data_IF_383824861269
#
_entry.id   IF_383824861269
#
_cell.length_a   1.000
_cell.length_b   1.000
_cell.length_c   1.000
_cell.angle_alpha   90.00
_cell.angle_beta   90.00
_cell.angle_gamma   90.00
#
_symmetry.space_group_name_H-M   'P 1'
#
loop_
_entity.id
_entity.type
_entity.pdbx_description
1 polymer ?
#
# COMPACT_ATOMS: atom_id res chain seq x y z
N UNK A 1 -20.35 -20.54 32.94
CA UNK A 1 -20.09 -19.56 32.75
C UNK A 1 -21.05 -19.60 31.79
N UNK A 2 -22.39 -18.29 31.92
CA UNK A 2 -23.18 -18.21 31.16
C UNK A 2 -23.02 -17.19 29.47
N UNK A 3 -23.41 -18.14 28.93
CA UNK A 3 -24.35 -17.69 27.16
C UNK A 3 -25.14 -16.82 27.51
N UNK A 4 -24.89 -15.50 27.37
CA UNK A 4 -25.81 -14.67 27.29
C UNK A 4 -26.82 -14.88 26.05
N UNK A 5 -27.58 -15.29 26.18
CA UNK A 5 -28.39 -15.75 25.09
C UNK A 5 -29.24 -14.82 23.88
N UNK A 6 -28.08 -13.44 24.13
CA UNK A 6 -28.40 -12.70 22.81
C UNK A 6 -28.17 -13.28 21.88
N UNK A 7 -28.85 -12.95 20.49
CA UNK A 7 -29.07 -13.55 19.22
C UNK A 7 -27.17 -12.32 18.92
N UNK A 8 -26.30 -13.53 18.38
CA UNK A 8 -25.02 -12.88 17.77
C UNK A 8 -25.53 -11.46 17.18
N UNK A 9 -24.75 -10.51 17.50
CA UNK A 9 -24.83 -8.93 16.89
C UNK A 9 -24.80 -9.38 15.64
N UNK A 10 -25.76 -8.70 14.37
CA UNK A 10 -25.68 -9.04 13.23
C UNK A 10 -25.49 -7.48 12.43
N UNK A 11 -24.20 -6.87 12.07
CA UNK A 11 -23.73 -5.79 11.53
C UNK A 11 -24.09 -5.76 10.01
N UNK A 12 -24.97 -4.83 9.62
CA UNK A 12 -25.19 -5.01 8.16
C UNK A 12 -23.87 -4.29 7.42
N UNK A 13 -23.89 -4.99 6.14
CA UNK A 13 -22.52 -4.67 5.11
C UNK A 13 -22.21 -3.17 4.88
N UNK A 14 -23.50 -2.52 4.97
CA UNK A 14 -23.69 -0.69 4.74
C UNK A 14 -22.47 0.20 6.08
N UNK A 15 -23.46 -0.32 7.10
CA UNK A 15 -22.88 0.07 8.67
C UNK A 15 -21.07 -0.20 8.52
N UNK A 16 -20.43 -1.29 8.23
CA UNK A 16 -19.55 -1.84 8.34
C UNK A 16 -18.96 -1.12 7.55
N UNK A 17 -19.24 -0.66 6.02
CA UNK A 17 -18.55 0.02 5.28
C UNK A 17 -18.34 1.33 5.32
N UNK A 18 -19.17 2.11 6.55
CA UNK A 18 -19.57 3.21 6.82
C UNK A 18 -18.58 3.92 7.71
N UNK A 19 -18.01 2.37 8.52
CA UNK A 19 -17.19 2.59 9.86
C UNK A 19 -16.07 2.04 9.27
N UNK A 20 -15.32 1.32 8.51
CA UNK A 20 -14.45 1.11 7.77
C UNK A 20 -13.44 1.86 7.26
N UNK A 21 -14.56 2.84 6.14
CA UNK A 21 -14.71 4.37 5.63
C UNK A 21 -13.91 5.21 6.53
N UNK A 22 -15.00 5.45 7.64
CA UNK A 22 -14.55 6.44 8.41
C UNK A 22 -13.30 6.07 9.76
N UNK A 23 -12.87 4.82 9.55
CA UNK A 23 -11.91 4.25 10.33
C UNK A 23 -9.99 4.81 9.03
N UNK A 24 -10.73 4.24 7.83
CA UNK A 24 -9.13 4.25 6.80
C UNK A 24 -8.98 6.03 7.08
N UNK A 25 -10.16 6.79 7.32
CA UNK A 25 -10.55 8.16 7.07
C UNK A 25 -9.62 8.96 8.61
N UNK A 26 -9.56 8.65 9.35
CA UNK A 26 -9.45 9.27 10.30
C UNK A 26 -7.89 8.59 10.82
N UNK A 27 -7.61 7.01 11.05
CA UNK A 27 -6.22 6.25 11.03
C UNK A 27 -5.29 6.30 9.93
N UNK A 28 -5.77 7.26 9.00
CA UNK A 28 -4.56 7.30 7.89
C UNK A 28 -3.16 7.87 9.14
N UNK A 29 -1.91 7.67 7.86
CA UNK A 29 -0.90 7.78 8.55
C UNK A 29 -0.31 8.34 9.72
N UNK A 30 -0.23 8.06 10.96
CA UNK A 30 -0.13 8.97 12.09
C UNK A 30 1.26 9.21 12.00
N UNK A 31 1.70 10.62 12.29
CA UNK A 31 3.26 11.20 12.46
C UNK A 31 3.47 10.61 14.15
N UNK A 32 3.00 9.67 14.51
CA UNK A 32 3.07 9.48 15.77
C UNK A 32 3.46 7.71 16.18
N UNK A 33 3.31 7.44 14.59
CA UNK A 33 3.85 5.86 14.68
C UNK A 33 2.90 5.36 14.25
N UNK A 34 3.14 4.08 13.44
CA UNK A 34 2.80 3.07 12.68
C UNK A 34 2.17 1.83 13.68
N UNK A 35 0.94 1.64 14.19
CA UNK A 35 1.19 0.63 15.33
C UNK A 35 0.78 -0.38 14.49
N UNK A 36 0.88 -1.69 14.17
CA UNK A 36 0.08 -2.33 13.32
C UNK A 36 -0.87 -3.28 13.91
N UNK A 37 -0.94 -3.18 14.62
CA UNK A 37 -2.25 -3.42 15.72
C UNK A 37 -3.11 -2.80 15.67
N UNK A 38 -2.80 -1.76 15.49
CA UNK A 38 -4.22 -0.86 15.67
C UNK A 38 -4.61 -0.01 13.63
N UNK A 39 -3.91 -0.96 12.71
CA UNK A 39 -4.45 -0.58 11.52
C UNK A 39 -5.58 -1.12 11.41
N UNK A 40 -6.35 0.11 10.45
CA UNK A 40 -7.69 0.00 10.31
C UNK A 40 -8.07 -1.34 9.20
N UNK A 41 -7.28 -2.07 8.95
CA UNK A 41 -7.74 -3.31 7.99
C UNK A 41 -7.75 -4.73 9.08
N UNK A 42 -7.14 -4.21 10.49
CA UNK A 42 -7.30 -5.35 11.59
C UNK A 42 -8.78 -5.44 11.94
N UNK A 43 -9.99 -4.55 11.56
CA UNK A 43 -11.18 -4.93 11.97
C UNK A 43 -12.20 -6.12 10.88
N UNK A 44 -11.30 -6.48 9.40
CA UNK A 44 -11.58 -7.33 9.17
C UNK A 44 -11.46 -8.55 10.16
N UNK A 45 -11.31 -9.31 11.01
CA UNK A 45 -11.49 -10.27 12.26
C UNK A 45 -12.81 -9.84 12.30
N UNK A 46 -13.35 -8.94 12.59
CA UNK A 46 -14.55 -8.53 13.43
C UNK A 46 -15.94 -9.59 13.12
N UNK A 47 -16.16 -9.57 11.79
CA UNK A 47 -17.35 -10.47 11.29
C UNK A 47 -16.94 -9.90 9.60
N UNK A 48 -18.02 -10.85 9.00
CA UNK A 48 -17.84 -10.75 7.69
C UNK A 48 -18.40 -9.92 6.57
N UNK A 49 -19.26 -9.06 7.84
CA UNK A 49 -19.75 -7.92 7.08
C UNK A 49 -18.14 -6.91 7.17
N UNK A 50 -17.45 -6.71 8.10
CA UNK A 50 -15.95 -6.19 8.13
C UNK A 50 -15.43 -6.61 7.25
N UNK A 51 -15.45 -8.00 6.80
CA UNK A 51 -14.13 -8.42 6.20
C UNK A 51 -14.46 -7.94 4.33
N UNK A 52 -15.62 -7.83 4.19
CA UNK A 52 -16.25 -7.75 2.68
C UNK A 52 -15.90 -6.13 2.91
N UNK A 53 -16.19 -5.06 3.67
CA UNK A 53 -16.00 -4.00 3.81
C UNK A 53 -14.18 -3.04 3.76
N UNK A 54 -13.79 -3.85 4.25
CA UNK A 54 -11.93 -3.81 4.29
C UNK A 54 -11.61 -3.82 2.56
N UNK A 55 -12.04 -5.10 2.54
CA UNK A 55 -11.66 -5.78 1.05
C UNK A 55 -12.21 -5.11 -0.19
N UNK A 56 -13.39 -4.48 -0.20
CA UNK A 56 -14.02 -3.51 -0.62
C UNK A 56 -13.08 -1.70 -1.18
N UNK A 57 -12.38 -1.54 -0.04
CA UNK A 57 -11.58 -0.22 0.09
C UNK A 57 -10.34 -0.80 -0.69
N UNK A 58 -9.44 -2.13 0.08
CA UNK A 58 -7.85 -2.43 -0.96
C UNK A 58 -8.59 -2.42 -1.96
N UNK A 59 -9.67 -3.24 -2.70
CA UNK A 59 -9.58 -3.18 -4.23
C UNK A 59 -9.71 -2.14 -5.05
N UNK A 60 -9.77 -0.79 -4.23
CA UNK A 60 -10.06 0.39 -4.93
C UNK A 60 -8.30 1.42 -5.20
N UNK A 61 -7.31 0.36 -4.15
CA UNK A 61 -5.68 0.76 -4.31
C UNK A 61 -5.77 0.75 -6.13
N UNK A 62 -4.91 2.18 -6.83
CA UNK A 62 -4.41 2.26 -7.87
C UNK A 62 -2.68 2.34 -7.77
N UNK A 63 -2.58 2.83 -6.93
CA UNK A 63 -0.90 2.68 -6.54
C UNK A 63 -0.27 2.29 -5.53
N UNK A 64 0.45 1.63 -5.69
CA UNK A 64 1.39 1.18 -4.09
C UNK A 64 2.87 1.47 -3.90
N UNK A 65 3.76 2.59 -3.26
CA UNK A 65 4.11 3.09 -3.14
C UNK A 65 5.29 2.27 -2.01
N UNK A 66 6.33 2.08 -2.22
CA UNK A 66 7.07 1.26 -1.18
C UNK A 66 9.07 2.07 -1.06
N UNK A 67 9.02 2.49 0.30
CA UNK A 67 10.34 3.18 0.80
C UNK A 67 10.46 2.45 1.52
N UNK A 68 11.87 3.53 2.18
CA UNK A 68 12.66 2.42 3.25
C UNK A 68 13.84 4.05 3.80
N UNK A 69 12.81 4.07 5.38
CA UNK A 69 13.00 5.26 6.15
C UNK A 69 13.42 5.08 7.30
N UNK A 70 14.18 6.00 7.49
CA UNK A 70 15.19 5.54 9.24
C UNK A 70 15.68 4.59 9.80
N UNK A 71 15.46 3.17 8.91
CA UNK A 71 15.73 1.82 8.78
C UNK A 71 14.42 0.95 8.60
N UNK A 72 13.54 1.59 8.95
CA UNK A 72 12.16 1.28 8.66
C UNK A 72 11.64 0.81 7.38
N UNK A 73 10.56 0.28 6.85
CA UNK A 73 9.91 -0.30 5.54
C UNK A 73 8.72 0.42 5.64
N UNK A 74 8.27 1.14 4.62
CA UNK A 74 7.53 1.67 4.75
C UNK A 74 6.24 1.50 3.53
N UNK A 75 5.04 1.49 3.23
CA UNK A 75 3.96 1.55 2.25
C UNK A 75 3.18 2.50 2.29
N UNK A 76 2.95 2.83 0.98
CA UNK A 76 1.76 3.77 0.86
C UNK A 76 0.91 3.37 -0.71
N UNK A 77 -0.49 3.56 -0.32
CA UNK A 77 -1.29 3.42 -0.90
C UNK A 77 -1.72 4.62 -1.63
N UNK A 78 -2.47 4.67 -2.96
CA UNK A 78 -3.44 5.51 -3.10
C UNK A 78 -4.60 5.07 -4.15
N UNK A 79 -5.52 5.59 -3.55
CA UNK A 79 -6.79 5.23 -4.06
C UNK A 79 -6.94 6.31 -5.43
N UNK A 80 -7.98 5.84 -6.44
CA UNK A 80 -8.89 6.57 -7.09
C UNK A 80 -10.12 8.03 -6.71
N UNK A 81 -10.21 7.68 -5.66
CA UNK A 81 -11.06 9.16 -5.49
C UNK A 81 -11.04 9.14 -3.81
N UNK A 82 -9.65 8.41 -3.38
CA UNK A 82 -9.29 8.83 -1.61
C UNK A 82 -8.11 9.28 -1.55
N UNK A 83 -7.66 10.08 -0.28
CA UNK A 83 -6.36 10.53 0.49
C UNK A 83 -5.72 9.14 0.35
N UNK A 84 -4.30 9.16 0.32
CA UNK A 84 -3.16 8.71 0.21
C UNK A 84 -3.08 7.50 1.74
N UNK A 85 -3.05 6.82 1.98
CA UNK A 85 -3.13 5.62 3.29
C UNK A 85 -1.91 5.06 3.57
N UNK A 86 -1.07 4.59 4.84
CA UNK A 86 -0.08 4.29 4.51
C UNK A 86 0.25 2.97 5.49
N UNK A 87 1.62 2.45 5.89
CA UNK A 87 1.96 1.63 6.95
C UNK A 87 3.50 1.35 7.37
N UNK A 88 3.85 1.89 8.17
CA UNK A 88 5.85 1.50 8.12
C UNK A 88 5.71 -0.08 9.19
N UNK A 89 6.72 -0.43 9.16
CA UNK A 89 7.61 -1.54 9.67
C UNK A 89 8.72 -1.69 9.94
N UNK A 90 9.40 -2.11 10.83
CA UNK A 90 10.41 -2.46 11.44
C UNK A 90 10.81 -3.66 10.87
N UNK A 91 10.16 -4.63 10.63
CA UNK A 91 10.25 -5.90 9.88
C UNK A 91 10.36 -6.12 8.37
N UNK A 92 10.90 -6.25 7.69
CA UNK A 92 10.76 -6.18 6.22
C UNK A 92 9.70 -7.98 5.99
N UNK A 93 9.94 -8.71 6.69
CA UNK A 93 9.29 -9.73 6.73
C UNK A 93 7.71 -9.40 6.86
N UNK A 94 7.40 -8.73 7.42
CA UNK A 94 6.08 -7.97 7.77
C UNK A 94 5.40 -7.03 6.75
N UNK A 95 6.52 -6.27 6.32
CA UNK A 95 5.87 -5.52 5.62
C UNK A 95 5.48 -6.22 3.76
N UNK A 96 6.00 -7.31 3.82
CA UNK A 96 6.36 -8.31 3.01
C UNK A 96 4.96 -8.96 2.59
N UNK A 97 4.77 -9.44 4.04
CA UNK A 97 3.73 -10.41 4.43
C UNK A 97 2.33 -9.05 4.16
N UNK A 98 2.27 -8.05 3.98
CA UNK A 98 1.13 -7.05 4.13
C UNK A 98 0.89 -6.96 2.91
N UNK A 99 2.24 -6.66 2.02
CA UNK A 99 1.94 -6.29 0.66
C UNK A 99 1.18 -7.95 -0.03
N UNK A 100 1.50 -9.09 0.30
CA UNK A 100 1.20 -10.50 -0.44
C UNK A 100 -0.37 -10.31 0.21
N UNK A 101 -0.92 -9.69 1.09
CA UNK A 101 -2.53 -9.68 1.45
C UNK A 101 -3.12 -8.59 0.37
N UNK A 102 -2.35 -7.59 0.25
CA UNK A 102 -2.70 -6.32 -0.40
C UNK A 102 -2.92 -6.98 -1.54
N UNK A 103 -1.84 -7.81 -2.41
CA UNK A 103 -2.16 -7.96 -3.51
C UNK A 103 -2.73 -8.95 -3.65
N UNK A 104 -3.40 -9.71 -2.95
CA UNK A 104 -4.35 -10.84 -2.57
C UNK A 104 -5.82 -10.05 -3.22
N UNK A 105 -5.89 -9.15 -2.90
CA UNK A 105 -7.75 -8.47 -2.44
C UNK A 105 -7.65 -7.00 -3.93
N UNK A 106 -6.34 -6.45 -4.44
CA UNK A 106 -6.04 -5.96 -5.66
C UNK A 106 -6.68 -6.39 -6.56
N UNK A 107 -7.75 -5.86 -7.48
CA UNK A 107 -8.47 -6.37 -8.46
C UNK A 107 -8.29 -5.85 -10.01
N UNK A 108 -7.63 -4.46 -9.91
CA UNK A 108 -7.44 -3.21 -10.54
C UNK A 108 -6.01 -3.24 -10.99
N UNK A 109 -6.03 -3.17 -12.34
CA UNK A 109 -3.83 -2.60 -12.58
C UNK A 109 -3.81 -1.83 -11.19
N UNK A 110 -2.29 -1.96 -11.05
CA UNK A 110 -1.84 -1.02 -10.22
C UNK A 110 -0.78 -0.38 -10.84
N UNK A 111 -0.17 0.64 -10.44
CA UNK A 111 1.22 1.04 -10.54
C UNK A 111 1.92 0.95 -9.60
N UNK A 112 3.25 0.65 -9.56
CA UNK A 112 3.68 0.23 -8.62
C UNK A 112 5.44 1.42 -8.14
N UNK A 113 5.47 1.96 -7.59
CA UNK A 113 6.27 3.35 -6.94
C UNK A 113 7.75 2.16 -6.27
N UNK A 114 8.82 2.32 -7.11
CA UNK A 114 9.79 1.52 -5.99
C UNK A 114 10.78 2.98 -5.79
N UNK A 115 10.70 4.01 -5.64
CA UNK A 115 11.34 5.30 -6.38
C UNK A 115 12.57 5.23 -4.37
N UNK A 116 11.55 5.81 -3.56
CA UNK A 116 11.54 5.69 -2.33
C UNK A 116 12.24 4.13 -1.80
N UNK A 117 12.63 2.95 -2.54
CA UNK A 117 13.14 2.02 -2.37
C UNK A 117 14.22 0.94 -2.60
N UNK A 118 15.25 2.19 -3.75
CA UNK A 118 16.49 2.06 -4.59
C UNK A 118 17.40 0.91 -3.89
N UNK A 119 17.62 1.25 -2.48
CA UNK A 119 18.71 0.32 -2.32
C UNK A 119 18.34 -0.84 -1.86
N UNK A 120 18.27 -1.65 -2.41
CA UNK A 120 17.50 -3.26 -1.85
C UNK A 120 18.61 -3.90 -3.10
N UNK A 121 18.61 -5.75 -2.28
CA UNK A 121 19.11 -6.59 -2.80
C UNK A 121 18.79 -7.35 -4.18
N UNK A 122 19.90 -7.89 -5.10
CA UNK A 122 19.17 -8.99 -6.34
C UNK A 122 17.73 -9.31 -6.20
N UNK A 123 18.20 -9.97 -4.81
CA UNK A 123 17.08 -11.20 -4.58
C UNK A 123 16.24 -11.05 -3.48
N UNK A 124 15.44 -9.68 -4.05
CA UNK A 124 14.74 -9.03 -3.05
C UNK A 124 13.22 -9.22 -2.55
N UNK A 125 13.03 -9.77 -1.19
CA UNK A 125 11.57 -10.24 -1.07
C UNK A 125 10.30 -9.35 -1.15
N UNK A 126 10.90 -7.97 -0.77
CA UNK A 126 9.86 -6.65 -1.27
C UNK A 126 9.05 -7.12 -3.01
N UNK A 127 10.20 -6.73 -3.46
CA UNK A 127 9.78 -6.77 -4.86
C UNK A 127 9.35 -8.14 -5.16
N UNK A 128 9.61 -9.34 -4.97
CA UNK A 128 8.88 -10.57 -5.23
C UNK A 128 7.73 -10.55 -4.43
N UNK A 129 7.59 -10.06 -3.73
CA UNK A 129 5.87 -9.49 -3.18
C UNK A 129 4.96 -8.86 -3.90
N UNK A 130 6.17 -7.95 -4.08
CA UNK A 130 5.36 -6.54 -5.21
C UNK A 130 5.13 -7.58 -6.65
N UNK A 131 5.62 -8.53 -7.33
CA UNK A 131 5.40 -9.56 -8.55
C UNK A 131 3.66 -10.39 -8.41
N UNK A 132 2.99 -10.10 -6.74
CA UNK A 132 2.42 -10.90 -6.53
C UNK A 132 1.13 -9.81 -6.67
N UNK A 133 1.28 -8.89 -7.06
CA UNK A 133 -0.25 -8.42 -7.63
C UNK A 133 -0.54 -8.28 -9.13
N UNK A 134 -1.90 -8.78 -9.16
CA UNK A 134 -2.10 -9.78 -10.46
C UNK A 134 -1.78 -8.84 -11.84
N UNK A 135 -1.96 -7.61 -11.90
CA UNK A 135 -2.08 -6.70 -13.31
C UNK A 135 -1.63 -5.41 -12.44
N UNK A 136 0.00 -5.18 -13.51
CA UNK A 136 0.65 -3.66 -12.79
C UNK A 136 0.54 -2.91 -14.09
N UNK A 137 0.55 -1.94 -14.10
CA UNK A 137 -0.13 -1.20 -15.60
C UNK A 137 1.46 0.07 -15.21
N UNK A 138 2.43 -0.48 -14.76
CA UNK A 138 3.55 0.91 -14.61
C UNK A 138 4.14 0.63 -13.31
N UNK A 139 5.89 0.90 -13.33
CA UNK A 139 6.41 0.63 -12.15
C UNK A 139 7.51 2.42 -12.34
N UNK A 140 7.40 2.58 -11.23
CA UNK A 140 8.39 3.83 -10.84
C UNK A 140 9.51 3.41 -10.52
N UNK A 141 10.75 3.99 -10.86
CA UNK A 141 11.93 3.80 -10.30
C UNK A 141 13.01 5.17 -10.01
N UNK A 142 13.53 5.20 -9.02
CA UNK A 142 14.36 6.27 -8.95
C UNK A 142 15.79 6.30 -10.05
N UNK A 143 16.08 5.15 -10.76
CA UNK A 143 17.17 5.55 -11.40
C UNK A 143 17.02 3.46 -12.08
N UNK A 144 17.60 3.75 -12.90
CA UNK A 144 17.72 2.03 -13.42
C UNK A 144 18.30 1.32 -13.24
N UNK A 145 18.26 0.15 -12.94
CA UNK A 145 18.70 -0.58 -12.14
C UNK A 145 18.45 -2.88 -13.61
N UNK A 146 19.34 -2.83 -13.42
CA UNK A 146 19.63 -4.49 -14.33
C UNK A 146 19.44 -5.46 -13.61
N UNK A 147 19.44 -5.93 -11.82
CA UNK A 147 19.09 -6.70 -11.25
C UNK A 147 18.01 -7.40 -11.57
N UNK A 148 17.99 -8.74 -11.23
CA UNK A 148 16.72 -9.70 -11.45
C UNK A 148 15.54 -8.82 -10.53
N UNK A 149 15.42 -8.66 -9.57
CA UNK A 149 14.41 -8.61 -9.01
C UNK A 149 13.81 -7.22 -9.93
N UNK A 150 14.16 -6.13 -10.58
CA UNK A 150 14.01 -4.85 -10.95
C UNK A 150 13.18 -5.61 -12.31
N UNK A 151 14.07 -6.40 -13.48
CA UNK A 151 13.86 -6.85 -14.45
C UNK A 151 12.84 -7.93 -14.27
N UNK A 152 12.30 -8.55 -13.16
CA UNK A 152 10.63 -9.03 -13.00
C UNK A 152 9.68 -8.16 -12.80
N UNK A 153 10.09 -7.10 -12.27
CA UNK A 153 8.59 -6.05 -12.07
C UNK A 153 8.53 -5.28 -13.21
N UNK A 154 9.53 -5.09 -13.91
CA UNK A 154 9.65 -4.33 -15.50
C UNK A 154 8.76 -5.59 -16.58
N UNK A 155 9.41 -6.51 -16.59
CA UNK A 155 8.43 -7.49 -17.13
C UNK A 155 6.98 -7.79 -16.97
N UNK A 156 7.11 -7.27 -15.34
CA UNK A 156 5.33 -7.49 -15.29
C UNK A 156 4.66 -6.28 -15.00
N UNK A 157 5.21 -5.58 -16.09
CA UNK A 157 4.70 -4.30 -16.20
C UNK A 157 4.63 -3.94 -17.78
N UNK A 158 4.87 -5.17 -18.21
CA UNK A 158 4.58 -4.74 -20.34
C UNK A 158 3.04 -4.92 -20.48
N UNK A 159 3.20 -3.83 -21.72
CA UNK A 159 4.01 -3.44 -22.49
C UNK A 159 4.44 -2.01 -22.13
N UNK A 160 4.09 -1.47 -20.45
CA UNK A 160 3.95 0.04 -20.07
C UNK A 160 5.50 -0.07 -20.01
N UNK A 161 6.71 0.76 -20.28
CA UNK A 161 7.42 1.58 -20.55
C UNK A 161 8.23 1.62 -18.98
N UNK A 162 9.20 1.41 -17.91
CA UNK A 162 9.66 1.70 -16.74
C UNK A 162 9.38 3.08 -17.07
N UNK A 163 9.48 4.03 -15.78
CA UNK A 163 9.16 5.63 -15.42
C UNK A 163 10.50 5.83 -14.57
N UNK A 164 11.63 6.58 -14.65
CA UNK A 164 12.49 6.91 -13.95
C UNK A 164 12.50 8.31 -13.76
N UNK A 165 12.41 8.42 -12.47
CA UNK A 165 12.67 10.16 -11.61
C UNK A 165 14.27 10.53 -11.82
N UNK A 166 14.09 12.10 -11.84
CA UNK A 166 15.82 12.08 -11.71
C UNK A 166 16.51 12.35 -10.25
N UNK A 167 17.21 11.80 -10.39
CA UNK A 167 18.29 11.61 -9.06
C UNK A 167 18.16 13.16 -8.52
N UNK A 168 17.35 13.20 -7.26
CA UNK A 168 17.35 14.57 -6.50
C UNK A 168 18.50 14.33 -5.92
N UNK A 169 19.43 15.78 -6.60
CA UNK A 169 21.41 16.09 -5.80
C UNK A 169 20.63 15.89 -4.61
N UNK A 170 21.67 15.56 -3.70
CA UNK A 170 21.77 14.84 -2.17
C UNK A 170 21.47 16.07 -1.55
N UNK A 171 20.88 16.63 -1.38
CA UNK A 171 19.65 17.64 -0.17
C UNK A 171 19.06 16.57 0.91
N UNK A 172 19.42 16.66 1.98
CA UNK A 172 19.47 15.39 3.01
C UNK A 172 17.67 16.28 3.57
N UNK A 173 17.21 17.15 2.80
CA UNK A 173 15.95 18.07 3.54
C UNK A 173 14.49 17.18 2.47
N UNK A 174 14.49 15.81 2.84
CA UNK A 174 13.52 15.21 2.21
C UNK A 174 11.77 15.35 3.10
N UNK A 175 11.50 15.45 3.84
CA UNK A 175 10.68 16.16 4.56
C UNK A 175 9.49 17.22 3.64
N UNK A 176 9.81 17.67 2.41
CA UNK A 176 8.65 18.29 2.42
C UNK A 176 8.11 17.79 0.77
N UNK A 177 8.75 16.70 0.23
CA UNK A 177 8.71 15.66 -1.07
C UNK A 177 7.44 14.77 -0.99
N UNK A 178 7.08 14.62 0.06
CA UNK A 178 5.80 13.57 0.23
C UNK A 178 4.33 14.62 -0.08
N UNK A 179 4.13 15.54 0.52
CA UNK A 179 3.53 16.05 0.53
C UNK A 179 2.94 16.88 -1.01
N UNK A 180 4.00 17.15 -1.18
CA UNK A 180 4.03 17.69 -2.95
C UNK A 180 3.84 16.53 -3.78
N UNK A 181 4.56 15.51 -3.62
CA UNK A 181 4.44 14.13 -4.65
C UNK A 181 2.83 13.96 -4.26
N UNK A 182 1.98 14.11 -3.12
CA UNK A 182 0.67 13.47 -3.21
C UNK A 182 -0.54 14.91 -3.60
N UNK A 183 -0.17 15.95 -3.97
CA UNK A 183 -0.75 16.96 -4.40
C UNK A 183 -0.42 16.99 -6.52
N UNK A 184 0.86 16.08 -6.68
CA UNK A 184 1.52 16.29 -8.14
C UNK A 184 0.51 14.88 -8.67
N UNK A 185 -0.14 13.74 -7.53
CA UNK A 185 -0.59 12.53 -8.00
C UNK A 185 -2.22 12.80 -8.10
N UNK A 186 -2.52 14.12 -8.11
CA UNK A 186 -3.88 14.20 -8.46
C UNK A 186 -4.57 13.80 -9.78
N UNK A 187 -4.33 12.59 -10.42
CA UNK A 187 -5.27 12.11 -11.76
C UNK A 187 -6.06 13.16 -12.39
N UNK A 188 -5.61 14.46 -12.80
CA UNK A 188 -6.15 15.00 -13.77
C UNK A 188 -6.18 14.58 -15.49
N UNK A 189 -7.55 13.61 -15.40
CA UNK A 189 -7.20 12.75 -16.81
C UNK A 189 -7.24 11.04 -16.79
N UNK A 190 -8.11 10.57 -16.38
CA UNK A 190 -8.67 9.05 -17.07
C UNK A 190 -9.82 8.82 -16.52
#
# INVERSE_FOLDING_TARGET
>A
MASDGSPPVSIPEDIAHIIVKHLAEHYKWQSNGFVPSKHWTNVKGVSKAFYKAVHRIISEIVLVAVFRDYGEYGVCFAYKNALPDGAMFREKSRLVSYLKFIALHVNRPVCLDVKGYYRHEPDDEIFHALCSFREVNGVVFRRPCSCPACARLILRAMPVPPMFTEPDGDSEDDSDEWDEYWQSCNFHGY
#
